data_IF_736121261931
#
_entry.id   IF_736121261931
#
_cell.length_a   1.000
_cell.length_b   1.000
_cell.length_c   1.000
_cell.angle_alpha   90.00
_cell.angle_beta   90.00
_cell.angle_gamma   90.00
#
_symmetry.space_group_name_H-M   'P 1'
#
loop_
_entity.id
_entity.type
_entity.pdbx_description
1 polymer ?
#
# COMPACT_ATOMS: atom_id res chain seq x y z
N UNK A 1 -11.58 -27.81 -9.83
CA UNK A 1 -10.50 -27.16 -9.41
C UNK A 1 -10.82 -25.68 -8.93
N UNK A 2 -10.70 -24.61 -8.24
CA UNK A 2 -10.13 -23.53 -8.21
C UNK A 2 -9.48 -23.14 -8.85
N UNK A 3 -9.34 -22.56 -9.92
CA UNK A 3 -8.58 -21.55 -11.10
C UNK A 3 -8.13 -20.43 -10.52
N UNK A 4 -9.05 -19.74 -9.60
CA UNK A 4 -8.96 -18.09 -9.24
C UNK A 4 -7.53 -18.15 -8.85
N UNK A 5 -7.00 -17.33 -9.42
CA UNK A 5 -5.59 -16.59 -9.14
C UNK A 5 -4.60 -17.29 -10.19
N UNK A 6 -4.43 -18.12 -10.93
CA UNK A 6 -3.54 -19.05 -11.63
C UNK A 6 -3.50 -18.31 -13.00
N UNK A 7 -2.05 -18.13 -12.72
CA UNK A 7 -1.30 -16.90 -14.46
C UNK A 7 -2.09 -17.41 -15.74
N UNK A 8 -2.67 -16.70 -16.30
CA UNK A 8 -3.53 -16.71 -17.70
C UNK A 8 -2.76 -15.87 -18.37
N UNK A 9 -1.93 -15.21 -18.17
CA UNK A 9 -0.51 -14.21 -19.56
C UNK A 9 -1.11 -12.91 -19.56
N UNK A 10 -2.42 -12.65 -19.48
CA UNK A 10 -3.36 -11.35 -19.74
C UNK A 10 -2.96 -10.45 -18.34
N UNK A 11 -2.52 -10.37 -17.40
CA UNK A 11 -1.77 -9.33 -16.15
C UNK A 11 -1.21 -8.59 -16.70
N UNK A 12 -1.93 -7.16 -16.61
CA UNK A 12 -1.22 -6.28 -16.52
C UNK A 12 -1.31 -5.35 -15.89
N UNK A 13 0.22 -4.02 -15.50
CA UNK A 13 -0.15 -2.98 -14.91
C UNK A 13 -0.22 -3.56 -13.47
N UNK A 14 0.94 -2.59 -12.67
CA UNK A 14 1.66 -2.99 -11.82
C UNK A 14 0.72 -1.77 -10.80
N UNK A 15 -0.08 -2.55 -9.37
CA UNK A 15 -1.02 -1.29 -8.84
C UNK A 15 0.11 -0.90 -7.59
N UNK A 16 -0.39 0.15 -7.15
CA UNK A 16 -0.07 0.75 -5.81
C UNK A 16 -1.57 0.93 -5.19
N UNK A 17 -1.90 0.57 -4.27
CA UNK A 17 -2.72 0.90 -3.03
C UNK A 17 -2.95 1.98 -2.27
N UNK A 18 -3.83 2.37 -2.84
CA UNK A 18 -3.80 4.21 -2.49
C UNK A 18 -4.49 4.29 -0.68
N UNK A 19 -3.71 4.20 0.78
CA UNK A 19 -4.32 4.52 1.81
C UNK A 19 -4.66 5.79 2.33
N UNK A 20 -5.49 6.04 2.64
CA UNK A 20 -5.91 7.72 2.85
C UNK A 20 -6.21 7.81 4.08
N UNK A 21 -6.03 8.78 5.06
CA UNK A 21 -6.81 9.25 6.10
C UNK A 21 -6.76 10.42 5.77
N UNK A 22 -8.44 11.44 6.15
CA UNK A 22 -8.85 12.50 6.04
C UNK A 22 -8.75 13.28 4.58
N UNK A 23 -9.23 11.96 3.53
CA UNK A 23 -8.72 13.01 2.33
C UNK A 23 -7.50 13.13 1.84
N UNK A 24 -6.51 12.28 2.31
CA UNK A 24 -4.68 12.44 2.09
C UNK A 24 -4.31 11.45 1.92
N UNK A 25 -3.66 10.96 1.23
CA UNK A 25 -2.85 9.99 1.18
C UNK A 25 -1.58 9.73 1.84
N UNK A 26 -1.81 8.19 2.68
CA UNK A 26 -0.43 8.50 3.34
C UNK A 26 0.74 8.36 3.04
N UNK A 27 1.80 8.89 3.86
CA UNK A 27 3.05 8.84 2.82
C UNK A 27 3.76 8.22 2.28
N UNK A 28 3.34 6.30 2.75
CA UNK A 28 3.79 5.35 2.28
C UNK A 28 3.52 4.82 0.44
N UNK A 29 2.04 5.75 0.59
CA UNK A 29 1.72 5.83 -0.67
C UNK A 29 2.76 6.02 -2.00
N UNK A 30 2.99 7.14 -1.59
CA UNK A 30 4.28 8.22 -1.98
C UNK A 30 5.40 7.73 -2.61
N UNK A 31 6.21 6.92 -1.17
CA UNK A 31 7.31 6.08 -1.13
C UNK A 31 7.10 4.96 -2.38
N UNK A 32 5.78 4.64 -2.50
CA UNK A 32 5.25 2.83 -3.11
C UNK A 32 5.39 3.96 -4.81
N UNK A 33 5.05 4.53 -4.73
CA UNK A 33 4.29 5.21 -6.18
C UNK A 33 5.55 5.39 -7.09
N UNK A 34 7.19 6.10 -6.53
CA UNK A 34 8.02 6.03 -6.52
C UNK A 34 8.81 4.94 -6.90
N UNK A 35 9.04 3.77 -5.81
CA UNK A 35 9.67 2.61 -5.99
C UNK A 35 9.16 1.92 -7.48
N UNK A 36 7.72 1.91 -7.32
CA UNK A 36 7.36 1.37 -8.30
C UNK A 36 6.71 1.24 -10.12
N UNK A 37 7.41 2.92 -9.71
CA UNK A 37 7.54 3.55 -11.09
C UNK A 37 8.48 2.88 -11.98
N UNK A 38 9.43 2.80 -11.09
CA UNK A 38 11.11 2.20 -11.50
C UNK A 38 10.74 0.49 -11.85
N UNK A 39 9.80 0.08 -11.04
CA UNK A 39 9.42 -1.25 -11.95
C UNK A 39 8.56 -1.27 -12.73
N UNK A 40 7.82 -0.67 -12.87
CA UNK A 40 7.01 -0.06 -14.20
C UNK A 40 7.68 -0.21 -15.59
N UNK A 41 8.51 0.78 -15.35
CA UNK A 41 9.65 1.60 -16.52
C UNK A 41 10.18 0.61 -16.82
N UNK A 42 10.98 -0.47 -15.81
CA UNK A 42 11.84 -1.64 -16.32
C UNK A 42 10.73 -2.73 -16.88
N UNK A 43 9.83 -3.56 -16.78
CA UNK A 43 8.99 -3.90 -16.99
C UNK A 43 7.96 -3.68 -18.12
N UNK A 44 7.68 -2.42 -18.43
CA UNK A 44 7.09 -1.48 -19.71
C UNK A 44 5.80 -1.84 -19.74
N UNK A 45 5.43 -1.84 -18.06
CA UNK A 45 4.05 -1.74 -17.71
C UNK A 45 3.92 -0.34 -17.20
N UNK A 46 2.32 -0.24 -17.21
CA UNK A 46 1.83 1.11 -16.61
C UNK A 46 1.91 0.89 -14.91
N UNK A 47 2.13 1.98 -14.14
CA UNK A 47 1.63 2.10 -12.45
C UNK A 47 0.49 2.72 -12.88
N UNK A 48 -0.23 2.09 -11.90
CA UNK A 48 -1.64 2.47 -11.34
C UNK A 48 -1.86 2.18 -10.24
N UNK A 49 -2.77 3.46 -9.69
CA UNK A 49 -3.20 3.83 -8.28
C UNK A 49 -4.72 2.77 -8.16
N UNK A 50 -4.83 2.41 -6.98
CA UNK A 50 -5.88 1.96 -6.68
C UNK A 50 -6.84 1.89 -5.53
N UNK A 51 -7.78 3.10 -5.17
CA UNK A 51 -8.61 3.11 -4.05
C UNK A 51 -10.17 3.07 -3.98
N UNK A 52 -10.59 2.73 -2.71
CA UNK A 52 -11.97 2.73 -2.27
C UNK A 52 -12.07 4.27 -1.21
N UNK A 53 -13.25 5.01 -2.07
CA UNK A 53 -13.15 6.17 -1.10
C UNK A 53 -14.61 6.61 -1.28
N UNK A 54 -15.11 7.49 -0.14
CA UNK A 54 -16.52 8.07 -0.66
C UNK A 54 -16.58 9.97 -1.53
N UNK A 55 -15.29 10.15 -1.43
CA UNK A 55 -14.76 11.67 -2.52
C UNK A 55 -13.66 11.55 -2.41
N UNK A 56 -13.21 11.67 -3.65
CA UNK A 56 -11.41 11.12 -4.30
C UNK A 56 -11.15 12.88 -3.62
N UNK A 57 -11.51 13.57 -4.02
CA UNK A 57 -11.28 15.28 -4.17
C UNK A 57 -9.80 15.69 -5.13
N UNK A 58 -8.88 16.04 -4.23
CA UNK A 58 -7.76 15.88 -5.21
C UNK A 58 -6.69 15.16 -5.25
N UNK A 59 -7.04 14.21 -4.78
CA UNK A 59 -6.05 12.94 -4.86
C UNK A 59 -5.56 12.08 -5.68
N UNK A 60 -6.21 12.06 -6.97
CA UNK A 60 -6.15 11.87 -8.55
C UNK A 60 -4.44 12.73 -8.70
N UNK A 61 -5.11 13.50 -8.84
CA UNK A 61 -4.11 14.85 -9.25
C UNK A 61 -2.27 14.87 -8.21
N UNK A 62 -2.60 14.27 -7.41
CA UNK A 62 -1.60 14.31 -6.72
C UNK A 62 -0.95 13.15 -6.93
N UNK A 63 -1.69 11.76 -7.33
CA UNK A 63 -1.04 10.72 -7.65
C UNK A 63 -0.36 10.52 -9.10
N UNK A 64 -0.98 11.69 -9.90
CA UNK A 64 -0.16 11.67 -11.49
C UNK A 64 1.09 12.61 -11.19
N UNK A 65 1.10 13.71 -10.24
CA UNK A 65 2.37 14.47 -9.77
C UNK A 65 3.21 12.97 -9.17
N UNK A 66 3.30 12.22 -8.55
CA UNK A 66 3.72 11.14 -8.36
C UNK A 66 4.02 10.10 -9.05
N UNK A 67 3.52 10.03 -10.20
CA UNK A 67 4.15 9.09 -10.89
C UNK A 67 3.09 8.14 -11.73
N UNK A 68 2.00 8.03 -10.82
CA UNK A 68 1.09 7.00 -11.21
C UNK A 68 0.35 7.87 -12.97
N UNK A 69 -0.28 6.41 -13.62
CA UNK A 69 -0.65 6.70 -15.01
C UNK A 69 -2.04 6.37 -15.02
N UNK A 70 -2.80 5.73 -13.91
CA UNK A 70 -3.75 5.22 -14.23
C UNK A 70 -4.38 5.05 -12.63
N UNK A 71 -5.55 6.29 -12.27
CA UNK A 71 -6.11 6.08 -10.98
C UNK A 71 -7.50 5.49 -11.13
N UNK A 72 -7.63 3.62 -10.48
CA UNK A 72 -9.02 3.48 -10.16
C UNK A 72 -9.60 3.61 -9.15
N UNK A 73 -10.55 4.00 -9.43
CA UNK A 73 -11.50 4.89 -8.03
C UNK A 73 -12.84 4.34 -7.43
N UNK A 74 -12.93 3.00 -6.39
CA UNK A 74 -14.37 2.54 -6.62
C UNK A 74 -14.77 4.06 -5.22
N UNK A 75 -16.37 4.79 -5.79
CA UNK A 75 -16.69 5.54 -4.72
C UNK A 75 -17.86 5.16 -4.84
N UNK A 76 -18.25 5.34 -2.89
CA UNK A 76 -19.41 5.09 -2.24
C UNK A 76 -19.46 5.57 -0.92
N UNK A 77 -20.55 6.22 -0.61
CA UNK A 77 -20.47 7.06 0.77
C UNK A 77 -20.09 5.84 1.80
N UNK A 78 -20.14 4.46 1.59
CA UNK A 78 -19.66 3.47 2.72
C UNK A 78 -18.16 3.65 3.00
N UNK A 79 -17.73 4.33 1.98
CA UNK A 79 -15.96 3.80 2.15
C UNK A 79 -15.77 5.46 2.44
N UNK A 80 -15.81 5.86 3.38
CA UNK A 80 -16.00 7.11 4.21
C UNK A 80 -14.98 6.52 5.43
N UNK A 81 -15.23 5.79 5.67
CA UNK A 81 -14.37 4.98 7.04
C UNK A 81 -13.69 3.80 6.49
N UNK A 82 -12.23 3.11 6.50
CA UNK A 82 -12.03 2.02 6.62
C UNK A 82 -12.97 0.61 7.29
N UNK A 83 -13.19 -0.12 6.22
CA UNK A 83 -13.61 -1.54 6.75
C UNK A 83 -13.45 -2.63 6.06
N UNK A 84 -12.50 -3.51 7.00
CA UNK A 84 -11.87 -4.07 6.30
C UNK A 84 -12.94 -5.25 4.52
N UNK A 85 -14.01 -5.27 5.30
CA UNK A 85 -14.82 -6.53 4.38
C UNK A 85 -15.48 -5.31 3.32
N UNK A 86 -15.49 -3.96 3.30
CA UNK A 86 -16.19 -3.26 2.38
C UNK A 86 -14.89 -2.62 1.41
N UNK A 87 -13.42 -2.58 1.63
CA UNK A 87 -12.38 -2.44 1.32
C UNK A 87 -12.04 -3.69 0.25
N UNK A 88 -11.68 -4.94 0.95
CA UNK A 88 -11.78 -6.23 0.41
C UNK A 88 -12.47 -6.34 -0.56
N UNK A 89 -13.46 -5.70 -0.66
CA UNK A 89 -14.85 -6.32 -1.73
C UNK A 89 -14.32 -5.85 -2.70
N UNK A 90 -14.29 -4.02 -2.73
CA UNK A 90 -14.05 -2.95 -4.14
C UNK A 90 -12.83 -3.84 -4.30
N UNK A 91 -11.75 -3.74 -3.92
CA UNK A 91 -10.49 -3.64 -4.67
C UNK A 91 -10.66 -5.45 -5.16
N UNK A 92 -10.96 -6.49 -4.47
CA UNK A 92 -11.48 -7.87 -5.33
C UNK A 92 -11.91 -7.60 -6.62
N UNK A 93 -13.29 -7.09 -6.92
CA UNK A 93 -13.80 -6.63 -7.58
C UNK A 93 -12.94 -5.91 -8.85
N UNK A 94 -11.88 -5.23 -8.52
CA UNK A 94 -11.42 -4.34 -9.29
C UNK A 94 -10.52 -4.90 -10.40
N UNK A 95 -9.78 -6.20 -9.31
CA UNK A 95 -8.98 -7.03 -9.97
C UNK A 95 -9.26 -7.77 -10.52
N UNK A 96 -10.80 -8.72 -10.29
CA UNK A 96 -10.93 -9.54 -11.02
C UNK A 96 -11.59 -8.53 -12.63
N UNK A 97 -11.75 -7.25 -12.63
CA UNK A 97 -11.90 -6.57 -14.14
C UNK A 97 -10.94 -6.29 -15.11
N UNK A 98 -10.11 -6.31 -14.02
CA UNK A 98 -8.54 -5.23 -14.58
C UNK A 98 -7.44 -6.19 -14.73
N UNK A 99 -7.57 -6.99 -13.88
CA UNK A 99 -6.39 -8.61 -14.08
C UNK A 99 -4.89 -7.77 -13.79
N UNK A 100 -4.79 -6.90 -12.65
CA UNK A 100 -3.19 -6.40 -12.51
C UNK A 100 -2.33 -7.60 -12.40
N UNK A 101 -0.96 -7.61 -12.64
CA UNK A 101 0.28 -8.46 -12.67
C UNK A 101 0.92 -8.53 -11.20
N UNK A 102 0.86 -7.18 -10.41
CA UNK A 102 1.37 -7.19 -9.20
C UNK A 102 0.17 -5.86 -8.05
N UNK A 103 0.06 -5.81 -7.39
CA UNK A 103 -0.44 -5.03 -6.31
C UNK A 103 0.72 -4.80 -4.98
N UNK A 104 0.92 -3.87 -4.82
CA UNK A 104 1.81 -3.17 -3.38
C UNK A 104 1.09 -2.76 -2.78
N UNK A 105 1.27 -2.73 -1.13
CA UNK A 105 0.45 -2.13 -0.25
C UNK A 105 1.50 -1.54 0.86
N UNK A 106 1.00 -0.52 1.44
CA UNK A 106 1.80 -0.47 2.50
C UNK A 106 1.52 -0.76 3.64
N UNK A 107 2.74 -1.43 4.82
CA UNK A 107 2.36 -1.97 5.83
C UNK A 107 2.22 -1.23 7.11
N UNK A 108 0.95 -0.87 6.79
CA UNK A 108 0.46 -0.02 8.01
C UNK A 108 -0.44 -0.49 8.92
N UNK A 109 -1.12 -0.17 9.92
CA UNK A 109 -2.22 -1.33 10.22
C UNK A 109 -3.06 -1.30 9.26
N UNK A 110 -4.34 -0.57 8.70
CA UNK A 110 -4.95 -0.95 7.47
C UNK A 110 -4.17 -1.93 6.68
N UNK A 111 -3.14 -1.85 6.11
CA UNK A 111 -2.44 -2.73 4.53
C UNK A 111 -2.24 -4.10 5.25
N UNK A 112 -2.21 -4.34 6.42
CA UNK A 112 -1.50 -5.64 7.15
C UNK A 112 -2.71 -6.38 7.17
N UNK A 113 -4.21 -5.32 7.57
CA UNK A 113 -5.23 -6.14 7.09
C UNK A 113 -5.76 -6.72 6.27
N UNK A 114 -5.68 -5.58 5.67
CA UNK A 114 -6.28 -5.43 3.93
C UNK A 114 -5.91 -6.73 3.06
N UNK A 115 -4.47 -6.29 2.72
CA UNK A 115 -3.71 -7.33 2.00
C UNK A 115 -3.56 -8.97 1.84
N UNK A 116 -3.56 -9.15 3.27
CA UNK A 116 -4.01 -10.74 3.51
C UNK A 116 -5.38 -11.35 2.81
N UNK A 117 -6.01 -10.32 3.42
CA UNK A 117 -7.80 -10.48 3.14
C UNK A 117 -7.84 -10.31 1.49
N UNK A 118 -6.92 -9.63 0.82
CA UNK A 118 -7.59 -9.54 -0.72
C UNK A 118 -6.72 -10.98 -1.21
N UNK A 119 -5.44 -11.03 -0.56
CA UNK A 119 -4.81 -12.54 -1.40
C UNK A 119 -5.56 -13.51 -1.17
N UNK A 120 -6.13 -13.68 0.09
CA UNK A 120 -6.44 -14.93 0.26
C UNK A 120 -7.83 -15.25 -0.48
N UNK A 121 -8.63 -14.53 -0.96
CA UNK A 121 -9.67 -14.10 -2.07
C UNK A 121 -9.24 -14.07 -3.35
N UNK A 122 -8.12 -14.04 -3.83
CA UNK A 122 -7.58 -13.93 -4.62
C UNK A 122 -6.74 -15.40 -5.20
N UNK A 123 -6.73 -15.72 -4.09
CA UNK A 123 -6.04 -17.21 -3.77
C UNK A 123 -4.56 -17.37 -4.57
N UNK A 124 -3.84 -16.15 -3.85
CA UNK A 124 -2.77 -15.75 -4.32
C UNK A 124 -1.41 -15.69 -3.41
N UNK A 125 -0.60 -15.71 -3.37
CA UNK A 125 0.36 -15.27 -2.21
C UNK A 125 0.83 -13.71 -1.93
N UNK A 126 1.08 -13.89 -0.73
CA UNK A 126 1.10 -12.50 -0.24
C UNK A 126 2.56 -12.73 0.37
N UNK A 127 3.71 -11.36 0.37
CA UNK A 127 4.62 -11.24 0.77
C UNK A 127 4.76 -10.06 1.73
N UNK A 128 4.87 -10.49 3.32
CA UNK A 128 4.79 -9.29 4.21
C UNK A 128 5.99 -8.44 4.79
N UNK A 129 5.93 -7.16 4.71
CA UNK A 129 6.80 -6.45 5.26
C UNK A 129 7.92 -6.37 4.36
N UNK A 130 7.80 -6.13 3.57
CA UNK A 130 8.96 -6.21 1.58
C UNK A 130 10.10 -4.86 2.36
N UNK A 131 11.41 -4.76 1.64
CA UNK A 131 12.15 -3.74 2.29
C UNK A 131 12.70 -3.15 0.87
N UNK A 132 12.80 -4.50 0.10
CA UNK A 132 13.51 -3.83 -1.27
C UNK A 132 12.46 -4.92 -1.96
N UNK A 133 12.87 -4.42 -3.42
CA UNK A 133 11.37 -4.43 -4.31
C UNK A 133 12.35 -4.62 -5.64
N UNK A 134 12.24 -5.79 -6.62
CA UNK A 134 12.85 -6.14 -7.66
C UNK A 134 11.95 -6.43 -8.83
N UNK A 135 11.73 -6.26 -10.02
CA UNK A 135 11.46 -6.66 -11.53
C UNK A 135 12.01 -7.08 -12.23
N UNK A 136 11.72 -8.66 -13.04
CA UNK A 136 12.28 -9.06 -14.06
C UNK A 136 11.65 -8.28 -15.77
N UNK A 137 11.74 -8.61 -16.71
CA UNK A 137 11.43 -8.26 -17.69
C UNK A 137 9.99 -9.02 -18.32
N UNK A 138 9.88 -10.41 -17.17
CA UNK A 138 9.16 -11.20 -17.83
C UNK A 138 7.94 -10.74 -16.74
N UNK A 139 8.21 -9.60 -15.76
CA UNK A 139 7.01 -9.01 -15.13
C UNK A 139 7.38 -9.69 -13.40
N UNK A 140 8.02 -10.71 -13.20
CA UNK A 140 7.90 -11.24 -12.38
C UNK A 140 8.51 -10.35 -10.95
N UNK A 141 7.81 -10.39 -10.05
CA UNK A 141 8.26 -9.46 -8.51
C UNK A 141 9.89 -10.20 -8.10
N UNK A 142 10.36 -9.60 -7.40
CA UNK A 142 11.15 -10.24 -6.71
C UNK A 142 10.65 -9.58 -5.07
N UNK A 143 10.00 -9.84 -4.08
CA UNK A 143 10.18 -9.76 -2.89
C UNK A 143 10.84 -10.05 -1.97
N UNK A 144 11.88 -8.84 -1.33
CA UNK A 144 12.62 -9.54 -0.71
C UNK A 144 12.20 -8.60 1.10
N UNK A 145 12.91 -9.22 1.99
CA UNK A 145 11.67 -8.63 3.21
C UNK A 145 12.97 -9.47 4.11
N UNK A 146 13.44 -8.65 5.81
CA UNK A 146 14.28 -9.27 6.89
C UNK A 146 13.39 -10.82 7.52
N UNK A 147 14.15 -11.31 7.39
CA UNK A 147 13.59 -12.94 8.18
C UNK A 147 14.66 -13.25 9.35
N UNK A 148 13.92 -14.18 10.04
CA UNK A 148 15.23 -14.43 11.79
C UNK A 148 15.44 -13.54 12.22
N UNK A 149 14.49 -12.74 12.61
CA UNK A 149 15.03 -11.29 13.38
C UNK A 149 16.16 -10.33 12.74
N UNK A 150 16.18 -10.76 11.62
CA UNK A 150 16.87 -9.27 10.11
C UNK A 150 17.85 -9.59 9.85
N UNK A 151 18.45 -10.62 10.83
CA UNK A 151 19.66 -11.17 10.23
C UNK A 151 20.00 -12.17 8.77
N UNK A 152 18.79 -12.75 8.32
CA UNK A 152 18.60 -12.80 6.92
C UNK A 152 17.94 -12.55 6.23
N UNK A 153 18.22 -12.05 4.81
CA UNK A 153 17.25 -11.39 3.82
C UNK A 153 16.82 -12.49 2.81
N UNK A 154 14.94 -12.60 3.13
CA UNK A 154 14.81 -13.68 1.94
C UNK A 154 14.09 -12.95 0.84
N UNK A 155 13.80 -13.42 -0.27
CA UNK A 155 13.73 -12.85 -1.21
C UNK A 155 12.39 -14.50 -1.63
N UNK A 156 11.39 -13.48 -2.08
CA UNK A 156 9.99 -14.59 -2.10
C UNK A 156 9.09 -14.33 -3.47
N UNK A 157 9.24 -14.98 -4.55
CA UNK A 157 8.42 -15.21 -6.21
C UNK A 157 7.36 -16.13 -5.79
N UNK A 158 6.16 -15.18 -6.40
CA UNK A 158 4.95 -15.99 -6.95
C UNK A 158 5.09 -16.19 -8.35
N UNK A 159 5.47 -17.15 -8.56
CA UNK A 159 5.50 -17.96 -10.01
C UNK A 159 4.29 -18.11 -11.13
N UNK A 160 3.54 -18.75 -10.37
CA UNK A 160 2.74 -18.99 -11.00
C UNK A 160 0.57 -18.45 -10.55
N UNK A 161 0.64 -17.57 -9.68
CA UNK A 161 -0.48 -16.79 -8.91
C UNK A 161 -0.47 -15.63 -9.40
N UNK A 162 -0.89 -14.81 -9.69
CA UNK A 162 -1.60 -13.45 -9.58
C UNK A 162 -2.80 -13.16 -9.28
N UNK A 163 -2.64 -11.77 -8.68
CA UNK A 163 -1.76 -10.75 -8.65
C UNK A 163 -0.82 -11.00 -7.82
N UNK A 164 0.58 -10.62 -8.53
CA UNK A 164 1.45 -10.95 -7.41
C UNK A 164 1.63 -10.08 -6.27
N UNK A 165 1.68 -9.75 -5.25
CA UNK A 165 1.13 -9.48 -3.77
C UNK A 165 2.37 -8.97 -2.63
N UNK A 166 2.47 -8.28 -2.13
CA UNK A 166 3.06 -8.06 -1.25
C UNK A 166 3.21 -6.29 -0.31
N UNK A 167 3.19 -6.30 0.68
CA UNK A 167 3.04 -5.29 2.04
C UNK A 167 4.45 -4.76 2.14
N UNK A 168 4.67 -3.27 1.74
CA UNK A 168 6.35 -2.66 1.89
C UNK A 168 6.25 -2.12 3.20
N UNK A 169 7.08 -2.13 3.83
CA UNK A 169 7.44 -1.36 5.34
C UNK A 169 7.66 0.39 5.02
N UNK A 170 6.62 0.86 5.83
CA UNK A 170 6.78 2.42 5.54
C UNK A 170 8.31 3.20 5.76
N UNK A 171 8.50 4.31 5.31
CA UNK A 171 10.20 4.62 5.87
C UNK A 171 11.25 3.97 4.97
N UNK A 172 10.97 3.20 4.10
CA UNK A 172 11.95 2.00 3.38
C UNK A 172 12.52 2.76 1.95
N UNK A 173 11.61 3.35 1.32
CA UNK A 173 11.52 3.51 0.15
C UNK A 173 11.07 4.74 -0.15
N UNK A 174 12.25 5.75 -1.55
CA UNK A 174 11.94 7.40 -1.22
C UNK A 174 10.71 7.89 -1.81
N UNK A 175 10.02 8.41 -1.36
CA UNK A 175 9.39 9.01 -2.28
C UNK A 175 9.93 10.09 -3.21
N UNK A 176 9.48 10.04 -4.79
CA UNK A 176 10.23 11.31 -5.39
C UNK A 176 9.55 12.41 -5.56
N UNK A 177 10.43 13.78 -5.98
CA UNK A 177 10.05 14.76 -5.76
C UNK A 177 8.01 15.01 -6.92
N UNK A 178 7.45 15.66 -6.20
CA UNK A 178 6.30 15.57 -7.57
C UNK A 178 6.58 16.20 -8.79
N UNK A 179 5.62 16.23 -10.01
CA UNK A 179 6.32 16.35 -11.50
C UNK A 179 5.17 16.97 -11.54
N UNK A 180 5.15 18.63 -11.51
CA UNK A 180 4.08 19.17 -12.05
C UNK A 180 3.63 19.17 -13.51
N UNK A 181 2.14 19.16 -13.27
CA UNK A 181 1.87 19.13 -15.28
C UNK A 181 1.61 17.73 -15.18
N UNK A 182 2.12 16.95 -14.96
CA UNK A 182 2.14 15.36 -14.86
C UNK A 182 -0.32 15.28 -14.95
N UNK A 183 -0.56 14.41 -15.76
CA UNK A 183 -1.64 13.87 -15.72
C UNK A 183 -1.78 12.74 -16.10
N UNK A 184 -3.10 12.21 -16.15
CA UNK A 184 -3.04 10.81 -16.27
C UNK A 184 -4.73 10.27 -16.41
N UNK A 185 -4.80 8.77 -16.32
CA UNK A 185 -6.26 8.34 -16.74
C UNK A 185 -7.06 8.73 -15.34
N UNK A 186 -8.42 8.71 -15.06
CA UNK A 186 -9.26 8.43 -14.24
C UNK A 186 -10.35 7.66 -14.61
N UNK A 187 -10.05 6.04 -13.37
CA UNK A 187 -11.29 5.05 -14.37
C UNK A 187 -11.93 5.11 -12.89
N UNK A 188 -13.48 5.52 -13.39
CA UNK A 188 -14.39 5.61 -11.98
C UNK A 188 -15.16 4.11 -11.95
N UNK A 189 -14.96 3.01 -10.91
CA UNK A 189 -15.37 1.86 -10.57
C UNK A 189 -16.71 1.56 -9.79
N UNK A 190 -17.91 1.20 -10.44
CA UNK A 190 -18.89 0.75 -9.41
C UNK A 190 -18.95 -0.45 -8.83
N UNK A 191 -18.53 -0.52 -7.55
CA UNK A 191 -18.76 -1.84 -7.12
C UNK A 191 -20.10 -2.60 -7.21
N UNK A 192 -19.80 -3.76 -7.55
CA UNK A 192 -20.99 -4.35 -7.93
C UNK A 192 -22.21 -4.78 -6.89
N UNK A 193 -21.53 -5.46 -5.72
CA UNK A 193 -21.84 -6.26 -4.84
C UNK A 193 -20.94 -5.82 -3.83
N UNK A 194 -22.32 -4.61 -2.81
CA UNK A 194 -21.50 -3.70 -1.74
C UNK A 194 -21.99 -4.90 -0.38
N UNK A 195 -21.12 -5.25 -0.10
CA UNK A 195 -21.03 -6.58 1.16
C UNK A 195 -21.72 -5.61 2.94
N UNK A 196 -22.75 -6.53 3.50
CA UNK A 196 -23.04 -6.11 4.81
C UNK A 196 -21.68 -5.84 5.47
N UNK A 197 -22.15 -4.42 6.03
CA UNK A 197 -20.61 -4.01 7.26
C UNK A 197 -20.84 -4.93 8.40
N UNK A 198 -19.91 -5.19 8.98
CA UNK A 198 -20.60 -6.09 10.45
C UNK A 198 -19.89 -5.49 11.54
N UNK A 199 -19.19 -4.10 11.32
CA UNK A 199 -18.60 -3.43 12.26
C UNK A 199 -18.71 -1.95 11.81
N UNK A 200 -19.61 -1.04 13.02
CA UNK A 200 -20.06 -0.01 13.26
C UNK A 200 -18.83 0.85 14.35
N UNK A 201 -18.44 1.75 13.41
CA UNK A 201 -17.48 2.92 14.12
C UNK A 201 -18.47 3.48 15.10
N UNK A 202 -18.23 3.69 16.39
CA UNK A 202 -18.79 4.44 17.26
C UNK A 202 -18.53 5.62 17.78
N UNK A 203 -16.69 5.58 17.58
CA UNK A 203 -16.10 6.73 17.93
C UNK A 203 -14.74 6.87 17.16
N UNK A 204 -13.98 8.13 16.99
CA UNK A 204 -12.57 7.87 16.02
C UNK A 204 -12.09 9.48 17.53
N UNK A 205 -11.55 8.91 17.92
CA UNK A 205 -10.48 10.19 18.73
C UNK A 205 -9.10 10.08 17.93
N UNK A 206 -9.06 11.51 17.87
CA UNK A 206 -7.64 12.08 17.26
C UNK A 206 -6.84 12.08 18.25
N UNK A 207 -5.79 11.29 18.46
CA UNK A 207 -4.25 11.14 19.47
C UNK A 207 -3.66 12.61 19.35
N UNK A 208 -4.29 13.08 19.97
CA UNK A 208 -2.84 14.90 19.83
C UNK A 208 -2.02 14.36 20.66
N UNK A 209 -0.79 14.16 20.47
CA UNK A 209 0.73 14.18 20.87
C UNK A 209 0.94 15.78 21.37
N UNK A 210 0.78 16.29 22.80
CA UNK A 210 0.23 17.68 22.97
C UNK A 210 1.37 18.55 23.02
N UNK A 211 1.22 19.03 21.15
CA UNK A 211 2.14 19.77 20.69
C UNK A 211 3.52 19.53 19.93
N UNK A 212 3.81 18.23 20.65
CA UNK A 212 5.17 17.91 20.03
C UNK A 212 5.25 16.96 18.70
N UNK A 213 5.95 16.98 17.93
CA UNK A 213 6.45 15.99 16.69
C UNK A 213 6.09 14.63 17.50
N UNK A 214 5.79 13.66 16.70
CA UNK A 214 5.49 12.30 16.36
C UNK A 214 6.65 11.56 17.08
N UNK A 215 7.40 10.12 17.69
CA UNK A 215 8.28 9.83 17.23
C UNK A 215 8.55 9.14 15.64
N UNK A 216 7.64 8.78 15.63
CA UNK A 216 7.57 8.43 13.85
C UNK A 216 7.92 9.41 13.06
N UNK A 217 7.65 10.15 12.93
CA UNK A 217 8.21 11.97 12.41
C UNK A 217 9.07 12.41 12.52
N UNK A 218 9.70 12.11 13.48
CA UNK A 218 11.02 12.90 13.99
C UNK A 218 12.81 12.63 12.97
N UNK A 219 12.89 13.19 12.76
CA UNK A 219 14.35 13.10 12.05
C UNK A 219 15.05 13.08 12.77
N UNK A 220 15.48 12.85 13.74
CA UNK A 220 16.75 11.80 14.63
C UNK A 220 15.76 11.98 15.58
N UNK A 221 15.74 10.45 16.53
CA UNK A 221 15.41 10.36 17.71
C UNK A 221 16.41 9.69 18.73
N UNK A 222 16.52 10.53 20.03
CA UNK A 222 17.39 10.12 20.79
C UNK A 222 16.80 9.61 22.29
N UNK A 223 17.15 8.70 22.33
CA UNK A 223 16.88 7.41 23.43
C UNK A 223 17.13 6.83 24.47
N UNK A 224 17.22 6.72 25.75
CA UNK A 224 18.16 6.25 26.59
C UNK A 224 16.86 4.54 27.18
N UNK A 225 17.89 3.84 27.45
CA UNK A 225 17.06 2.24 28.09
C UNK A 225 17.77 2.65 29.35
N UNK A 226 17.37 1.02 30.19
CA UNK A 226 18.03 0.72 31.51
C UNK A 226 19.33 0.90 31.65
N UNK A 227 20.08 0.97 30.90
CA UNK A 227 21.72 1.59 30.93
C UNK A 227 21.41 3.19 31.66
N UNK A 228 20.70 3.58 31.35
CA UNK A 228 20.93 4.84 32.11
C UNK A 228 20.92 5.48 33.48
N UNK A 229 20.19 3.78 34.23
CA UNK A 229 19.97 3.63 35.48
C UNK A 229 19.43 4.53 36.40
N UNK A 230 19.72 5.65 36.21
CA UNK A 230 18.36 7.39 37.40
C UNK A 230 18.11 8.07 36.10
N UNK A 231 16.89 8.60 36.88
CA UNK A 231 16.24 9.76 36.01
C UNK A 231 17.28 10.83 35.72
N UNK A 232 18.14 11.21 36.71
CA UNK A 232 18.99 12.75 35.96
C UNK A 232 19.88 12.48 35.38
N UNK A 233 20.08 11.27 34.60
CA UNK A 233 20.85 10.48 33.58
C UNK A 233 20.72 10.93 32.32
N UNK A 234 19.16 10.86 32.30
CA UNK A 234 18.90 11.40 31.04
C UNK A 234 18.65 12.91 30.26
N UNK A 235 19.21 14.18 31.19
CA UNK A 235 20.03 14.82 30.87
C UNK A 235 20.67 14.58 30.10
N UNK A 236 21.84 13.36 29.53
CA UNK A 236 23.15 13.29 28.88
C UNK A 236 22.16 12.95 27.94
N UNK A 237 21.06 12.80 26.98
CA UNK A 237 20.33 12.73 25.86
C UNK A 237 19.67 14.45 25.48
N UNK A 238 19.86 15.61 25.83
CA UNK A 238 19.58 17.22 25.95
C UNK A 238 20.77 17.39 25.61
#
# INVERSE_FOLDING_TARGET
ANTKGLKTGNEKDLWVYVEHYDYKPMHVVYELLGAVRELADRSHQRLCAVMAIDDPKDIPEKLFAYGADVVYIAKDPKFKDYSTDLYTNAVVEMIDEYHPSAVFIGATSDGRDLGPRISARENTGLCADCTILEIEETGLVHWTRPAAGGNIMATILCKEHTPQMGTCRPKTFKAPKPQEGRTGEVVNYTVKHMPEDRVTILRKEAVTVGGEMAIDDAPFVCSGGRGMKQKDNFKLLL
#
